data_IF_065763608745
#
_entry.id   IF_065763608745
#
_cell.length_a   1.000
_cell.length_b   1.000
_cell.length_c   1.000
_cell.angle_alpha   90.00
_cell.angle_beta   90.00
_cell.angle_gamma   90.00
#
_symmetry.space_group_name_H-M   'P 1'
#
loop_
_entity.id
_entity.type
_entity.pdbx_description
1 polymer ?
#
# COMPACT_ATOMS: atom_id res chain seq x y z
N UNK A 1 -10.47 16.13 15.24
CA UNK A 1 -9.47 16.43 13.87
C UNK A 1 -10.01 16.00 12.38
N UNK A 2 -9.01 16.18 11.41
CA UNK A 2 -9.48 15.20 10.09
C UNK A 2 -8.26 14.73 9.52
N UNK A 3 -8.92 13.58 8.18
CA UNK A 3 -8.10 12.91 7.58
C UNK A 3 -8.44 12.73 6.81
N UNK A 4 -7.28 13.49 5.66
CA UNK A 4 -8.28 13.65 4.43
C UNK A 4 -8.95 14.75 4.23
N UNK A 5 -9.32 15.58 4.82
CA UNK A 5 -10.46 16.11 5.37
C UNK A 5 -11.57 15.83 5.78
N UNK A 6 -11.93 15.00 6.15
CA UNK A 6 -12.92 13.46 6.62
C UNK A 6 -12.84 14.59 7.86
N UNK A 7 -14.23 14.78 8.31
CA UNK A 7 -13.71 14.76 10.39
C UNK A 7 -14.06 13.44 10.85
N UNK A 8 -12.92 13.45 12.19
CA UNK A 8 -12.90 12.45 12.82
C UNK A 8 -12.94 12.88 14.14
N UNK A 9 -14.09 11.27 14.59
CA UNK A 9 -13.53 11.80 16.14
C UNK A 9 -11.92 10.74 17.02
N UNK A 10 -11.79 11.41 17.91
CA UNK A 10 -10.40 10.62 18.71
C UNK A 10 -10.84 10.71 20.13
N UNK A 11 -10.13 9.97 20.86
CA UNK A 11 -10.32 9.64 22.04
C UNK A 11 -9.17 9.73 22.78
N UNK A 12 -8.96 10.85 23.72
CA UNK A 12 -8.06 11.55 24.62
C UNK A 12 -7.44 9.63 25.11
N UNK A 13 -6.51 9.80 25.61
CA UNK A 13 -5.53 8.65 26.28
C UNK A 13 -5.61 8.51 27.32
N UNK A 14 -5.72 9.64 28.10
CA UNK A 14 -5.77 9.74 29.95
C UNK A 14 -3.84 10.57 29.81
N UNK A 15 -2.95 10.38 28.73
CA UNK A 15 -1.78 10.91 29.24
C UNK A 15 -1.83 12.49 29.16
N UNK A 16 -1.36 13.18 30.10
CA UNK A 16 -1.26 14.91 30.66
C UNK A 16 -1.05 15.19 29.87
N UNK A 17 0.03 14.51 28.06
CA UNK A 17 0.80 15.54 27.56
C UNK A 17 -0.19 16.30 26.13
N UNK A 18 -1.59 16.38 27.21
CA UNK A 18 -2.94 16.03 25.27
C UNK A 18 -2.80 15.04 23.92
N UNK A 19 -2.29 13.85 24.47
CA UNK A 19 -2.67 12.54 23.62
C UNK A 19 -3.51 12.04 23.37
N UNK A 20 -3.95 11.82 22.40
CA UNK A 20 -5.64 11.38 21.51
C UNK A 20 -4.80 10.67 20.50
N UNK A 21 -6.23 9.29 20.47
CA UNK A 21 -6.02 8.08 19.79
C UNK A 21 -7.28 8.09 18.69
N UNK A 22 -6.99 7.70 17.56
CA UNK A 22 -8.05 7.93 16.50
C UNK A 22 -8.02 6.62 15.74
N UNK A 23 -9.31 5.68 15.31
CA UNK A 23 -9.02 5.12 13.47
C UNK A 23 -9.80 5.39 13.33
N UNK A 24 -9.74 5.01 11.82
CA UNK A 24 -10.35 5.68 10.32
C UNK A 24 -9.88 4.67 8.71
N UNK A 25 -11.01 4.10 8.77
CA UNK A 25 -10.56 3.39 7.18
C UNK A 25 -10.28 3.86 6.09
N UNK A 26 -9.08 3.65 5.28
CA UNK A 26 -9.08 4.90 4.44
C UNK A 26 -9.24 3.82 3.31
N UNK A 27 -10.07 3.94 1.96
CA UNK A 27 -10.15 3.11 0.52
C UNK A 27 -8.60 3.83 -0.13
N UNK A 28 -7.83 2.93 -0.81
CA UNK A 28 -6.83 3.58 -1.46
C UNK A 28 -6.91 3.14 -2.56
N UNK A 29 -6.06 3.95 -3.31
CA UNK A 29 -5.69 3.50 -5.23
C UNK A 29 -4.66 3.18 -5.35
N UNK A 30 -4.82 1.87 -6.24
CA UNK A 30 -3.06 1.95 -6.67
C UNK A 30 -2.32 3.02 -7.13
N UNK A 31 -1.14 3.10 -6.72
CA UNK A 31 0.01 4.32 -6.69
C UNK A 31 0.04 4.37 -5.73
N UNK A 32 0.78 5.98 -5.17
CA UNK A 32 1.05 6.55 -4.42
C UNK A 32 -0.20 7.47 -3.54
N UNK A 33 -0.83 6.82 -2.29
CA UNK A 33 -2.02 7.82 -1.53
C UNK A 33 -1.11 8.44 -0.76
N UNK A 34 -1.49 9.49 -0.40
CA UNK A 34 -1.63 10.52 0.89
C UNK A 34 -2.31 10.26 1.47
N UNK A 35 -1.58 10.38 2.75
CA UNK A 35 -2.63 10.37 3.92
C UNK A 35 -1.86 12.22 4.61
N UNK A 36 -3.02 12.50 5.11
CA UNK A 36 -2.98 14.03 5.34
C UNK A 36 -3.56 13.73 6.89
N UNK A 37 -2.94 14.05 8.04
CA UNK A 37 -3.79 14.23 9.18
C UNK A 37 -3.74 15.82 10.00
N UNK A 38 -4.66 16.74 10.09
CA UNK A 38 -5.01 17.90 11.06
C UNK A 38 -5.67 17.81 11.78
N UNK A 39 -5.23 18.36 13.23
CA UNK A 39 -5.48 18.44 14.40
C UNK A 39 -5.52 19.96 14.63
N UNK A 40 -6.79 20.29 15.04
CA UNK A 40 -6.73 21.74 15.47
C UNK A 40 -7.90 22.17 16.71
N UNK A 41 -6.98 22.83 17.95
CA UNK A 41 -7.04 23.09 18.99
C UNK A 41 -8.53 23.74 19.08
N UNK A 42 -9.37 24.12 20.08
CA UNK A 42 -10.61 25.49 20.21
C UNK A 42 -9.49 27.00 20.22
N UNK A 43 -8.88 27.29 19.99
CA UNK A 43 -8.16 28.30 20.10
C UNK A 43 -7.85 28.34 18.62
N UNK A 44 -7.50 27.94 18.03
CA UNK A 44 -7.04 27.31 16.31
C UNK A 44 -5.35 27.04 16.22
N UNK A 45 -4.63 26.78 17.14
CA UNK A 45 -3.57 26.42 16.89
C UNK A 45 -3.51 24.80 16.40
N UNK A 46 -2.77 25.06 15.26
CA UNK A 46 -2.79 23.77 13.82
C UNK A 46 -1.79 22.79 13.82
N UNK A 47 -2.00 21.39 14.14
CA UNK A 47 -0.63 20.16 13.80
C UNK A 47 -1.09 19.48 13.07
N UNK A 48 0.13 19.12 12.00
CA UNK A 48 -0.52 18.29 10.68
C UNK A 48 0.82 17.12 10.91
N UNK A 49 0.17 16.12 10.43
CA UNK A 49 1.26 15.01 9.87
C UNK A 49 0.93 14.24 8.32
N UNK A 50 1.87 13.90 7.75
CA UNK A 50 1.41 13.66 6.03
C UNK A 50 2.11 12.14 6.40
N UNK A 51 1.49 10.93 5.89
CA UNK A 51 1.89 9.96 5.35
C UNK A 51 1.93 9.46 3.93
N UNK A 52 2.44 8.63 3.35
CA UNK A 52 2.53 8.07 2.09
C UNK A 52 2.68 6.15 2.18
N UNK A 53 1.37 6.36 1.48
CA UNK A 53 1.24 4.42 1.16
C UNK A 53 1.04 4.22 0.12
N UNK A 54 2.11 3.67 -0.34
CA UNK A 54 2.45 3.21 -1.98
C UNK A 54 1.34 1.96 -1.93
N UNK A 55 0.58 1.65 -2.96
CA UNK A 55 0.26 0.43 -3.20
C UNK A 55 0.66 0.15 -4.43
N UNK A 56 0.54 -1.53 -4.63
CA UNK A 56 0.82 -1.74 -5.69
C UNK A 56 -0.36 -2.99 -5.96
N UNK A 57 -1.10 -3.29 -7.03
CA UNK A 57 -1.68 -4.22 -7.49
C UNK A 57 -1.26 -4.36 -8.50
N UNK A 58 -0.33 -4.44 -9.70
CA UNK A 58 -0.44 -5.03 -10.28
C UNK A 58 0.21 -6.46 -10.37
N UNK A 59 -0.54 -7.45 -11.77
CA UNK A 59 -0.25 -8.54 -11.37
C UNK A 59 1.33 -8.93 -12.14
N UNK A 60 2.04 -9.45 -11.50
CA UNK A 60 3.18 -9.89 -12.33
C UNK A 60 3.51 -10.63 -13.30
N UNK A 61 3.74 -10.58 -14.61
CA UNK A 61 3.88 -11.29 -15.86
C UNK A 61 4.55 -12.52 -16.05
N UNK A 62 4.64 -13.36 -15.99
CA UNK A 62 5.68 -14.50 -16.31
C UNK A 62 5.53 -15.02 -17.24
N UNK A 63 6.59 -15.46 -18.26
CA UNK A 63 6.60 -15.91 -19.58
C UNK A 63 8.01 -17.30 -19.58
N UNK A 64 7.46 -18.70 -19.74
CA UNK A 64 8.15 -19.30 -20.15
C UNK A 64 9.07 -18.97 -21.50
N UNK A 65 10.39 -18.77 -21.66
CA UNK A 65 11.26 -18.76 -22.59
C UNK A 65 11.87 -19.94 -23.40
N UNK A 66 12.20 -20.85 -22.45
CA UNK A 66 12.43 -22.19 -23.27
C UNK A 66 11.58 -23.29 -22.24
N UNK A 67 11.34 -24.28 -22.83
CA UNK A 67 11.74 -24.57 -24.32
C UNK A 67 10.42 -24.00 -25.28
N UNK A 68 10.75 -23.59 -26.48
CA UNK A 68 9.59 -23.27 -27.63
C UNK A 68 8.98 -23.92 -28.06
N UNK A 69 7.64 -23.32 -27.37
CA UNK A 69 6.25 -24.11 -28.10
C UNK A 69 6.50 -25.02 -29.06
N UNK A 70 5.76 -26.04 -28.58
CA UNK A 70 5.95 -27.35 -29.99
C UNK A 70 7.44 -27.87 -30.26
N UNK A 71 8.59 -27.90 -29.14
CA UNK A 71 9.20 -28.57 -29.00
C UNK A 71 9.21 -30.34 -28.41
N UNK A 72 9.46 -31.45 -29.41
CA UNK A 72 9.29 -32.61 -29.04
C UNK A 72 10.63 -33.11 -28.72
N UNK A 73 10.81 -33.50 -27.53
CA UNK A 73 11.96 -34.13 -27.26
C UNK A 73 11.91 -35.87 -26.85
N UNK A 74 12.88 -36.79 -27.20
CA UNK A 74 12.86 -37.98 -27.19
C UNK A 74 12.73 -38.49 -25.53
N UNK A 75 12.12 -39.78 -25.39
CA UNK A 75 11.91 -40.14 -24.53
C UNK A 75 13.40 -40.17 -23.49
N UNK A 76 13.82 -39.76 -22.24
CA UNK A 76 14.45 -39.72 -21.21
C UNK A 76 15.51 -38.32 -20.63
N UNK A 77 15.02 -37.67 -22.18
CA UNK A 77 15.50 -36.30 -22.11
C UNK A 77 15.38 -35.10 -21.03
N UNK A 78 16.15 -34.73 -20.28
CA UNK A 78 16.16 -33.90 -19.67
C UNK A 78 15.79 -32.30 -20.23
N UNK A 79 14.79 -31.75 -19.89
CA UNK A 79 14.57 -30.39 -20.57
C UNK A 79 14.50 -29.20 -19.64
N UNK A 80 15.54 -28.38 -19.92
CA UNK A 80 15.70 -26.89 -19.11
C UNK A 80 14.61 -26.08 -19.21
N UNK A 81 13.86 -25.73 -18.51
CA UNK A 81 12.77 -24.64 -18.60
C UNK A 81 13.57 -23.29 -17.77
N UNK A 82 13.55 -22.69 -18.33
CA UNK A 82 13.67 -20.66 -18.07
C UNK A 82 12.26 -19.86 -18.22
N UNK A 83 12.07 -19.17 -17.23
CA UNK A 83 11.42 -18.51 -17.02
C UNK A 83 11.85 -17.08 -16.65
N UNK A 84 10.78 -16.04 -17.14
CA UNK A 84 11.36 -14.47 -16.82
C UNK A 84 9.61 -14.50 -16.39
N UNK A 85 9.89 -13.28 -15.24
CA UNK A 85 8.89 -12.44 -14.17
C UNK A 85 9.42 -11.33 -14.13
N UNK A 86 8.20 -10.35 -14.65
CA UNK A 86 8.42 -8.76 -14.26
C UNK A 86 7.17 -8.53 -13.35
N UNK A 87 7.21 -7.69 -12.90
CA UNK A 87 6.60 -6.40 -12.07
C UNK A 87 6.35 -5.60 -12.97
#
# INVERSE_FOLDING_TARGET
MTINGNSIAFTPTGNPDYEVSFSHELALSDGINTILTLAIDPEGNASKDKRSVLVDRWMPTVTITTPPDGQINPPGTTVPVNVVASD
#
